data_IF_129291689543
#
_entry.id   IF_129291689543
#
_cell.length_a   1.000
_cell.length_b   1.000
_cell.length_c   1.000
_cell.angle_alpha   90.00
_cell.angle_beta   90.00
_cell.angle_gamma   90.00
#
_symmetry.space_group_name_H-M   'P 1'
#
loop_
_entity.id
_entity.type
_entity.pdbx_description
1 polymer ?
#
# COMPACT_ATOMS: atom_id res chain seq x y z
N UNK A 1 -6.82 19.04 0.00
CA UNK A 1 -6.32 17.87 -0.08
C UNK A 1 -5.18 17.33 0.33
N UNK A 2 -5.35 16.49 1.02
CA UNK A 2 -4.39 15.66 1.77
C UNK A 2 -2.92 15.50 1.25
N UNK A 3 -1.77 15.53 1.63
CA UNK A 3 -0.38 14.88 0.85
C UNK A 3 -0.36 12.95 1.09
N UNK A 4 0.51 12.55 0.36
CA UNK A 4 0.27 11.13 -0.02
C UNK A 4 1.90 10.87 0.68
N UNK A 5 2.34 9.84 1.59
CA UNK A 5 3.64 9.71 1.92
C UNK A 5 3.81 8.17 2.15
N UNK A 6 4.96 7.96 1.75
CA UNK A 6 5.64 6.40 1.89
C UNK A 6 6.37 6.54 3.00
N UNK A 7 5.93 5.56 4.03
CA UNK A 7 6.85 5.50 4.87
C UNK A 7 7.88 4.13 4.78
N UNK A 8 9.09 4.69 5.33
CA UNK A 8 10.53 3.40 4.98
C UNK A 8 9.93 2.12 4.65
N UNK A 9 8.84 1.40 5.76
CA UNK A 9 8.32 0.36 5.75
C UNK A 9 7.61 -0.16 4.13
N UNK A 10 6.83 0.82 3.71
CA UNK A 10 6.11 0.21 2.33
C UNK A 10 7.37 0.37 1.58
N UNK A 11 8.06 1.60 1.04
CA UNK A 11 9.11 1.80 0.56
C UNK A 11 9.94 0.28 0.46
N UNK A 12 10.16 -0.39 1.53
CA UNK A 12 11.09 -1.01 1.82
C UNK A 12 10.54 -2.38 0.83
N UNK A 13 8.58 -2.62 1.55
CA UNK A 13 7.80 -3.10 0.67
C UNK A 13 7.86 -3.40 -0.93
N UNK A 14 7.83 -2.54 -1.22
CA UNK A 14 7.32 -2.18 -2.95
C UNK A 14 9.07 -2.69 -3.30
N UNK A 15 10.02 -2.62 -2.99
CA UNK A 15 10.99 -2.40 -3.32
C UNK A 15 11.64 -4.33 -3.58
N UNK A 16 11.14 -5.14 -2.44
CA UNK A 16 11.35 -6.25 -2.49
C UNK A 16 10.27 -7.06 -2.89
N UNK A 17 8.95 -6.56 -3.59
CA UNK A 17 8.08 -7.17 -4.31
C UNK A 17 8.63 -7.01 -5.63
N UNK A 18 8.86 -5.74 -5.79
CA UNK A 18 9.25 -5.47 -7.41
C UNK A 18 10.70 -6.63 -7.59
N UNK A 19 11.61 -6.86 -6.62
CA UNK A 19 13.04 -7.14 -6.92
C UNK A 19 12.23 -9.32 -7.16
N UNK A 20 11.43 -9.40 -6.13
CA UNK A 20 11.08 -10.66 -6.57
C UNK A 20 10.54 -11.58 -8.03
N UNK A 21 9.51 -10.08 -8.49
CA UNK A 21 8.79 -10.34 -9.60
C UNK A 21 9.68 -10.57 -11.01
N UNK A 22 10.75 -9.53 -10.63
CA UNK A 22 11.46 -8.64 -11.53
C UNK A 22 12.47 -10.02 -11.94
N UNK A 23 12.98 -11.17 -11.01
CA UNK A 23 13.77 -12.34 -11.19
C UNK A 23 13.03 -13.18 -12.65
N UNK A 24 11.67 -12.67 -13.05
CA UNK A 24 11.37 -14.06 -13.93
C UNK A 24 10.67 -13.17 -14.81
N UNK A 25 10.02 -11.79 -14.36
CA UNK A 25 9.26 -10.71 -15.54
C UNK A 25 9.37 -8.88 -14.71
N UNK A 26 10.27 -8.91 -15.64
CA UNK A 26 10.56 -7.13 -15.02
C UNK A 26 9.74 -6.00 -15.40
N UNK A 27 8.91 -6.76 -16.41
CA UNK A 27 7.45 -6.02 -17.13
C UNK A 27 6.61 -5.72 -16.24
N UNK A 28 6.03 -7.01 -15.70
CA UNK A 28 5.23 -7.25 -14.78
C UNK A 28 5.57 -6.77 -13.40
N UNK A 29 7.16 -6.99 -12.80
CA UNK A 29 7.53 -5.91 -11.83
C UNK A 29 6.95 -4.34 -12.11
N UNK A 30 7.32 -4.06 -12.85
CA UNK A 30 7.01 -2.25 -13.47
C UNK A 30 5.54 -1.99 -13.37
N UNK A 31 4.65 -2.58 -14.02
CA UNK A 31 3.13 -2.55 -13.82
C UNK A 31 2.30 -3.05 -12.55
N UNK A 32 3.55 -3.99 -11.93
CA UNK A 32 2.36 -3.92 -9.86
C UNK A 32 2.67 -2.66 -9.54
N UNK A 33 4.42 -2.26 -9.64
CA UNK A 33 4.39 -0.95 -8.65
C UNK A 33 3.93 -0.13 -9.41
N UNK A 34 3.30 -0.07 -10.81
CA UNK A 34 2.77 1.16 -10.97
C UNK A 34 1.19 1.25 -10.64
N UNK A 35 0.68 -0.16 -10.46
CA UNK A 35 -0.44 -0.24 -9.73
C UNK A 35 -0.59 0.30 -8.25
N UNK A 36 0.51 0.04 -7.70
CA UNK A 36 0.81 0.45 -5.92
C UNK A 36 0.34 2.01 -6.28
N UNK A 37 0.96 2.69 -6.96
CA UNK A 37 1.21 4.27 -7.04
C UNK A 37 -0.53 4.57 -7.18
N UNK A 38 -0.34 4.20 -8.34
CA UNK A 38 -2.25 5.23 -8.99
C UNK A 38 -3.46 4.24 -7.51
N UNK A 39 -3.20 3.60 -7.13
CA UNK A 39 -4.22 3.33 -5.73
C UNK A 39 -3.91 3.90 -4.66
N UNK A 40 -2.54 4.28 -4.43
CA UNK A 40 -2.18 4.99 -3.52
C UNK A 40 -2.85 6.52 -3.69
N UNK A 41 -2.36 6.99 -5.25
CA UNK A 41 -3.40 8.43 -5.35
C UNK A 41 -4.50 8.37 -5.16
N UNK A 42 -5.52 7.56 -5.60
CA UNK A 42 -6.94 7.18 -5.32
C UNK A 42 -6.99 7.45 -3.91
N UNK A 43 -6.28 6.61 -2.48
CA UNK A 43 -6.52 6.80 -1.41
C UNK A 43 -6.41 8.17 -0.88
N UNK A 44 -5.31 9.25 -1.99
CA UNK A 44 -4.54 10.23 -1.56
C UNK A 44 -6.39 11.33 -1.70
N UNK A 45 -7.06 11.10 -2.61
CA UNK A 45 -8.04 11.54 -3.33
C UNK A 45 -9.51 11.41 -2.46
N UNK A 46 -9.42 10.11 -1.78
CA UNK A 46 -10.80 9.74 -1.34
C UNK A 46 -10.55 9.44 0.16
N UNK A 47 -9.57 9.42 0.76
CA UNK A 47 -9.08 8.40 2.18
C UNK A 47 -10.08 7.77 3.06
N UNK A 48 -11.46 8.06 3.05
CA UNK A 48 -12.26 7.22 3.13
C UNK A 48 -13.26 6.32 2.61
N UNK A 49 -13.02 6.06 1.88
CA UNK A 49 -13.69 4.96 0.84
C UNK A 49 -13.64 4.07 1.24
N UNK A 50 -12.07 3.72 1.40
CA UNK A 50 -12.02 2.06 1.72
C UNK A 50 -12.01 1.43 2.96
N UNK A 51 -12.02 0.09 2.86
CA UNK A 51 -12.23 -0.45 4.45
C UNK A 51 -11.79 -0.25 5.47
N UNK A 52 -11.49 -0.08 6.56
CA UNK A 52 -11.04 -0.61 7.70
C UNK A 52 -10.17 -1.67 8.00
N UNK A 53 -8.80 -1.38 8.06
CA UNK A 53 -8.01 -2.52 7.97
C UNK A 53 -8.22 -3.49 9.67
N UNK A 54 -7.31 -4.38 9.52
CA UNK A 54 -6.76 -5.15 10.70
C UNK A 54 -6.55 -4.64 11.93
N UNK A 55 -5.65 -3.91 11.95
CA UNK A 55 -5.05 -3.03 12.87
C UNK A 55 -5.88 -1.52 12.96
N UNK A 56 -6.37 -1.65 14.16
CA UNK A 56 -6.86 -0.25 14.70
C UNK A 56 -6.28 1.33 14.31
N UNK A 57 -7.29 1.79 13.78
CA UNK A 57 -6.90 3.24 13.00
C UNK A 57 -5.89 2.92 11.73
N UNK A 58 -6.22 1.92 10.97
CA UNK A 58 -6.24 1.43 9.66
C UNK A 58 -7.33 1.53 8.68
N UNK A 59 -6.56 1.73 7.54
CA UNK A 59 -7.47 1.29 6.32
C UNK A 59 -6.86 0.42 5.58
N UNK A 60 -6.93 -0.42 4.77
CA UNK A 60 -6.48 -0.98 3.56
C UNK A 60 -7.17 -0.90 1.81
N UNK A 61 -6.03 -1.25 1.09
CA UNK A 61 -6.92 -1.36 -0.14
C UNK A 61 -6.49 -1.96 -0.71
N UNK A 62 -7.33 -2.79 -1.88
CA UNK A 62 -6.64 -4.39 -2.66
C UNK A 62 -6.11 -3.59 -3.59
N UNK A 63 -4.92 -4.04 -3.86
CA UNK A 63 -4.68 -3.61 -5.18
C UNK A 63 -4.59 -4.69 -6.27
N UNK A 64 -3.92 -5.60 -5.95
CA UNK A 64 -5.16 -6.88 -6.80
C UNK A 64 -5.34 -7.73 -5.60
N UNK A 65 -5.74 -8.96 -6.37
CA UNK A 65 -6.59 -10.45 -5.62
C UNK A 65 -5.04 -11.12 -4.17
N UNK A 66 -3.96 -10.66 -4.77
CA UNK A 66 -2.89 -11.05 -3.61
C UNK A 66 -1.92 -9.95 -3.56
N UNK A 67 -2.68 -8.47 -3.48
CA UNK A 67 -1.77 -7.78 -2.88
C UNK A 67 -2.71 -6.55 -2.67
N UNK A 68 -2.63 -5.89 -0.85
CA UNK A 68 -2.86 -5.20 -0.08
C UNK A 68 -2.42 -4.61 0.28
N UNK A 69 -2.18 -2.86 0.25
CA UNK A 69 -1.92 -1.37 0.96
C UNK A 69 -2.58 -1.54 2.22
N UNK A 70 -1.80 -1.05 3.45
CA UNK A 70 -2.10 -0.38 4.40
C UNK A 70 -1.93 1.21 4.70
N UNK A 71 -2.86 1.44 4.72
CA UNK A 71 -2.78 2.97 5.19
C UNK A 71 -3.22 3.72 6.40
N UNK A 72 -2.66 5.21 6.98
CA UNK A 72 -3.27 5.83 8.38
C UNK A 72 -3.86 7.17 7.60
N UNK A 73 -4.52 7.37 7.74
CA UNK A 73 -5.15 8.76 7.45
C UNK A 73 -4.38 9.65 9.59
N UNK A 74 -4.06 11.07 8.94
CA UNK A 74 -2.83 11.56 9.81
C UNK A 74 -3.32 12.94 10.13
N UNK A 75 -2.68 13.77 10.96
CA UNK A 75 -2.61 15.23 10.65
C UNK A 75 -3.87 15.58 10.51
N UNK A 76 -5.00 15.23 10.94
CA UNK A 76 -6.22 15.54 11.17
C UNK A 76 -6.65 15.41 9.80
N UNK A 77 -6.47 14.91 9.24
CA UNK A 77 -6.96 14.53 7.59
C UNK A 77 -6.17 14.92 6.20
N UNK A 78 -4.89 15.74 7.24
CA UNK A 78 -3.68 16.48 6.22
C UNK A 78 -2.81 15.40 5.49
N UNK A 79 -3.05 14.20 5.90
CA UNK A 79 -1.72 13.35 5.46
C UNK A 79 -2.70 11.96 5.26
N UNK A 80 -1.85 11.47 4.17
CA UNK A 80 -2.46 9.72 3.68
C UNK A 80 -1.31 8.89 4.30
N UNK A 81 -0.94 8.34 4.94
CA UNK A 81 0.66 7.87 5.08
C UNK A 81 0.76 5.89 4.55
N UNK A 82 0.99 5.58 3.78
CA UNK A 82 1.20 4.24 3.16
C UNK A 82 1.89 3.89 4.14
N UNK A 83 1.54 2.79 5.11
CA UNK A 83 2.26 1.94 6.12
C UNK A 83 3.10 0.37 5.78
N UNK A 84 2.62 0.03 4.91
CA UNK A 84 2.27 -1.22 4.21
C UNK A 84 2.65 -1.59 3.12
N UNK A 85 3.29 -2.23 2.00
CA UNK A 85 2.27 -2.89 1.38
C UNK A 85 2.96 -4.68 1.22
N UNK A 86 1.87 -5.21 1.60
CA UNK A 86 1.66 -6.69 1.93
C UNK A 86 1.43 -8.27 0.86
N UNK A 87 2.11 -8.95 0.44
CA UNK A 87 1.26 -10.07 -0.10
C UNK A 87 -0.07 -10.21 0.64
N UNK A 88 -1.51 -10.81 -0.45
CA UNK A 88 -1.82 -11.31 0.85
C UNK A 88 -2.41 -12.10 2.09
N UNK A 89 -1.34 -13.08 1.66
CA UNK A 89 -0.94 -14.58 2.33
C UNK A 89 -0.04 -14.15 3.43
N UNK A 90 0.43 -13.04 3.19
CA UNK A 90 0.92 -12.77 4.74
C UNK A 90 0.32 -12.21 5.39
N UNK A 91 1.18 -12.44 7.01
CA UNK A 91 0.37 -12.51 7.86
C UNK A 91 0.39 -11.18 8.56
N UNK A 92 -0.76 -10.53 8.95
CA UNK A 92 -0.68 -9.23 9.49
C UNK A 92 -1.98 -8.91 10.40
N UNK A 93 -1.42 -8.12 11.05
CA UNK A 93 -0.39 -7.51 12.08
C UNK A 93 0.66 -8.85 12.67
N UNK A 94 1.70 -8.80 12.10
CA UNK A 94 3.05 -9.96 12.69
C UNK A 94 2.81 -10.35 14.40
N UNK A 95 2.88 -11.55 14.34
CA UNK A 95 2.44 -11.67 16.14
C UNK A 95 3.69 -10.99 17.04
#
# INVERSE_FOLDING_TARGET
>A
MPRLVWRPMALADRDAIMDYIAQDNPTAAVELDDDFEAKAEQARQRPTLYRTGRVKGTREIVVRPNYVMVYRIEDEGGTVAMLRVLHAAQKWPPD
#
